data_IF_051534519541
#
_entry.id   IF_051534519541
#
_cell.length_a   1.000
_cell.length_b   1.000
_cell.length_c   1.000
_cell.angle_alpha   90.00
_cell.angle_beta   90.00
_cell.angle_gamma   90.00
#
_symmetry.space_group_name_H-M   'P 1'
#
loop_
_entity.id
_entity.type
_entity.pdbx_description
1 polymer ?
#
# COMPACT_ATOMS: atom_id res chain seq x y z
N UNK A 1 -1.52 -43.63 -14.42
CA UNK A 1 -1.17 -42.04 -14.15
C UNK A 1 -1.32 -41.52 -13.06
N UNK A 2 -0.20 -41.39 -12.38
CA UNK A 2 -0.36 -40.31 -11.10
C UNK A 2 -0.75 -39.34 -11.46
N UNK A 3 -1.70 -38.73 -10.44
CA UNK A 3 -2.76 -37.31 -10.74
C UNK A 3 -1.67 -36.10 -10.35
N UNK A 4 -0.66 -35.58 -11.25
CA UNK A 4 -0.07 -34.66 -10.80
C UNK A 4 -0.63 -33.49 -9.98
N UNK A 5 -1.99 -33.21 -9.38
CA UNK A 5 -2.54 -32.38 -8.71
C UNK A 5 -2.37 -32.22 -7.05
N UNK A 6 -1.70 -32.83 -6.79
CA UNK A 6 -1.73 -32.82 -5.55
C UNK A 6 -0.32 -32.03 -5.08
N UNK A 7 -0.45 -31.30 -5.96
CA UNK A 7 1.11 -29.97 -5.41
C UNK A 7 1.08 -28.52 -5.42
N UNK A 8 -0.18 -27.90 -5.03
CA UNK A 8 -0.60 -26.94 -4.27
C UNK A 8 -1.26 -26.70 -3.91
N UNK A 9 -1.48 -26.95 -2.45
CA UNK A 9 -1.79 -25.75 -1.04
C UNK A 9 -1.75 -24.84 -1.23
N UNK A 10 -1.97 -23.95 -2.44
CA UNK A 10 -1.91 -22.62 -2.81
C UNK A 10 -1.81 -21.78 -1.43
N UNK A 11 -1.30 -20.75 -0.92
CA UNK A 11 -1.86 -19.61 0.22
C UNK A 11 -3.03 -19.45 -0.20
N UNK A 12 -4.15 -19.82 1.45
CA UNK A 12 -5.18 -19.26 1.75
C UNK A 12 -5.17 -17.82 2.24
N UNK A 13 -4.03 -17.37 1.75
CA UNK A 13 -4.36 -15.81 1.56
C UNK A 13 -3.63 -15.04 0.05
N UNK A 14 -4.91 -15.32 -0.29
CA UNK A 14 -4.71 -14.80 -2.16
C UNK A 14 -6.11 -14.55 -2.84
N UNK A 15 -5.86 -13.86 -4.11
CA UNK A 15 -7.28 -12.91 -4.70
C UNK A 15 -8.15 -13.63 -4.83
N UNK A 16 -9.62 -13.68 -4.12
CA UNK A 16 -10.89 -13.98 -4.54
C UNK A 16 -11.11 -15.37 -3.72
N UNK A 17 -10.94 -15.74 -3.09
CA UNK A 17 -11.24 -16.91 -2.34
C UNK A 17 -12.25 -16.96 -1.80
N UNK A 18 -12.89 -15.74 -1.43
CA UNK A 18 -14.58 -15.71 -0.34
C UNK A 18 -15.20 -14.72 -0.85
N UNK A 19 -16.65 -14.60 -1.30
CA UNK A 19 -17.30 -13.38 -0.68
C UNK A 19 -17.52 -13.49 0.95
N UNK A 20 -18.09 -11.87 0.81
CA UNK A 20 -18.51 -11.60 2.18
C UNK A 20 -19.30 -12.38 3.19
N UNK A 21 -20.60 -12.70 2.69
CA UNK A 21 -21.33 -13.61 3.28
C UNK A 21 -20.64 -15.30 2.89
N UNK A 22 -19.60 -15.56 2.63
CA UNK A 22 -19.14 -16.88 3.04
C UNK A 22 -17.44 -16.88 3.92
N UNK A 23 -17.24 -15.55 3.80
CA UNK A 23 -16.35 -15.34 4.85
C UNK A 23 -17.20 -15.35 6.66
N UNK A 24 -18.00 -14.75 6.25
CA UNK A 24 -19.35 -14.61 7.59
C UNK A 24 -19.31 -15.74 8.37
N UNK A 25 -19.82 -16.77 7.27
CA UNK A 25 -20.04 -18.30 8.03
C UNK A 25 -18.83 -18.81 8.53
N UNK A 26 -17.52 -18.62 8.43
CA UNK A 26 -16.67 -18.98 9.21
C UNK A 26 -15.68 -18.30 10.00
N UNK A 27 -16.45 -16.88 10.54
CA UNK A 27 -16.05 -16.57 11.21
C UNK A 27 -16.28 -16.81 12.91
N UNK A 28 -15.00 -16.69 13.92
CA UNK A 28 -15.90 -17.06 15.00
C UNK A 28 -16.90 -16.36 15.48
N UNK A 29 -18.33 -16.64 16.50
CA UNK A 29 -19.38 -16.00 16.64
C UNK A 29 -19.12 -15.66 18.16
N UNK A 30 -17.85 -15.70 18.93
CA UNK A 30 -17.45 -15.52 19.97
C UNK A 30 -16.84 -13.87 20.46
N UNK A 31 -16.56 -13.43 19.01
CA UNK A 31 -15.21 -12.54 19.15
C UNK A 31 -16.27 -10.96 19.49
N UNK A 32 -15.36 -10.94 21.01
CA UNK A 32 -15.61 -9.41 22.04
C UNK A 32 -14.23 -8.75 21.43
N UNK A 33 -14.62 -7.59 21.23
CA UNK A 33 -13.28 -6.43 21.17
C UNK A 33 -13.19 -6.37 22.72
N UNK A 34 -11.51 -5.98 22.65
CA UNK A 34 -10.95 -6.04 23.70
C UNK A 34 -10.98 -4.32 24.23
N UNK A 35 -11.10 -3.76 23.13
CA UNK A 35 -11.14 -2.31 23.27
C UNK A 35 -12.48 -1.50 22.60
N UNK A 36 -12.54 -0.36 23.37
CA UNK A 36 -13.52 0.34 22.98
C UNK A 36 -13.25 0.93 21.49
N UNK A 37 -14.41 1.93 20.42
CA UNK A 37 -13.88 2.49 19.34
C UNK A 37 -12.12 3.37 19.33
N UNK A 38 -12.71 4.38 20.64
CA UNK A 38 -11.63 5.33 20.86
C UNK A 38 -10.69 4.67 21.32
N UNK A 39 -10.07 3.66 22.53
CA UNK A 39 -9.07 2.56 22.72
C UNK A 39 -8.83 2.17 21.11
N UNK A 40 -9.32 1.66 20.41
CA UNK A 40 -8.72 1.26 19.24
C UNK A 40 -7.98 2.07 18.21
N UNK A 41 -8.70 3.49 18.12
CA UNK A 41 -7.90 4.18 17.72
C UNK A 41 -6.38 4.63 18.00
N UNK A 42 -6.72 5.04 19.35
CA UNK A 42 -5.59 5.23 20.28
C UNK A 42 -4.78 4.36 20.25
N UNK A 43 -5.23 2.80 20.30
CA UNK A 43 -3.80 1.32 19.86
C UNK A 43 -3.22 1.80 18.85
N UNK A 44 -4.21 1.54 17.63
CA UNK A 44 -3.60 1.96 15.95
C UNK A 44 -2.90 2.54 15.83
N UNK A 45 -2.81 4.04 16.49
CA UNK A 45 -2.07 4.57 16.12
C UNK A 45 -0.59 4.83 16.92
N UNK A 46 -0.59 4.05 18.31
CA UNK A 46 0.38 3.32 19.25
C UNK A 46 1.41 2.64 18.45
N UNK A 47 0.72 1.46 17.70
CA UNK A 47 1.53 0.45 17.14
C UNK A 47 2.21 0.73 15.63
N UNK A 48 1.66 1.39 14.68
CA UNK A 48 1.85 2.06 13.51
C UNK A 48 3.16 2.87 14.00
N UNK A 49 3.42 3.69 15.23
CA UNK A 49 4.70 4.69 15.35
C UNK A 49 5.53 3.79 15.62
N UNK A 50 5.36 2.79 16.69
CA UNK A 50 5.89 2.20 17.39
C UNK A 50 7.09 1.12 16.49
N UNK A 51 5.99 0.82 15.57
CA UNK A 51 6.71 -0.26 14.62
C UNK A 51 7.54 0.42 12.96
N UNK A 52 6.82 2.01 12.78
CA UNK A 52 8.24 2.94 12.41
C UNK A 52 9.03 3.47 12.66
N UNK A 53 9.13 3.82 14.52
CA UNK A 53 10.52 4.02 14.90
C UNK A 53 11.39 3.22 15.46
N UNK A 54 10.83 1.52 15.82
CA UNK A 54 11.86 0.72 15.36
C UNK A 54 12.48 0.62 13.95
N UNK A 55 11.85 0.19 13.08
CA UNK A 55 12.14 0.23 11.75
C UNK A 55 13.43 1.19 11.48
N UNK A 56 13.41 2.52 12.03
CA UNK A 56 13.84 3.77 11.56
C UNK A 56 15.61 3.49 12.43
N UNK A 57 14.96 2.92 13.72
CA UNK A 57 16.17 2.71 14.97
C UNK A 57 17.18 1.56 13.83
N UNK A 58 16.32 0.51 13.94
CA UNK A 58 17.34 -1.09 13.93
C UNK A 58 17.83 -0.97 11.67
N UNK A 59 17.44 0.18 10.73
CA UNK A 59 17.48 0.05 9.88
C UNK A 59 18.22 1.33 9.64
N UNK A 60 19.09 1.79 9.83
CA UNK A 60 18.56 3.74 10.12
C UNK A 60 18.28 4.24 9.03
N UNK A 61 17.19 4.43 9.42
CA UNK A 61 15.96 4.96 8.58
C UNK A 61 16.01 6.64 9.03
N UNK A 62 15.31 7.50 8.17
CA UNK A 62 14.84 8.37 8.90
C UNK A 62 12.90 8.64 8.25
N UNK A 63 11.93 9.27 8.63
CA UNK A 63 10.93 9.55 8.10
C UNK A 63 10.60 10.51 7.26
N UNK A 64 10.09 10.60 6.18
CA UNK A 64 9.64 11.41 5.58
C UNK A 64 8.31 11.09 4.50
N UNK A 65 7.90 12.42 4.17
CA UNK A 65 6.57 12.44 3.54
C UNK A 65 6.63 12.11 1.46
N UNK A 66 5.60 11.03 1.34
CA UNK A 66 5.78 10.88 0.01
C UNK A 66 5.06 11.40 -0.64
N UNK A 67 4.96 11.82 -1.80
CA UNK A 67 3.92 12.74 -2.91
C UNK A 67 3.31 11.89 -3.16
N UNK A 68 1.45 12.03 -3.06
CA UNK A 68 0.37 11.93 -2.86
C UNK A 68 -0.07 11.56 -4.54
N UNK A 69 0.20 12.63 -4.94
CA UNK A 69 -0.09 13.14 -6.76
C UNK A 69 1.39 13.43 -7.26
N UNK A 70 1.32 12.66 -8.48
CA UNK A 70 3.00 13.01 -9.54
C UNK A 70 2.10 13.53 -10.44
N UNK A 71 2.84 13.79 -11.59
CA UNK A 71 2.19 14.14 -13.11
C UNK A 71 2.51 12.85 -13.69
N UNK A 72 2.16 12.50 -14.75
CA UNK A 72 2.34 11.47 -15.46
C UNK A 72 3.71 11.06 -15.86
N UNK A 73 4.15 12.44 -16.70
CA UNK A 73 5.01 12.72 -17.44
C UNK A 73 6.72 11.80 -16.20
N UNK A 74 6.59 11.98 -15.38
CA UNK A 74 7.56 12.14 -14.01
C UNK A 74 8.12 10.61 -14.27
N UNK A 75 6.81 9.54 -14.70
CA UNK A 75 7.42 8.20 -14.38
C UNK A 75 7.70 7.56 -13.37
N UNK A 76 7.55 8.15 -12.38
CA UNK A 76 7.67 7.73 -10.62
C UNK A 76 6.73 7.14 -10.34
N UNK A 77 5.75 7.05 -10.89
CA UNK A 77 4.67 5.90 -10.59
C UNK A 77 4.64 4.41 -11.09
N UNK A 78 4.22 3.72 -9.71
CA UNK A 78 4.47 2.49 -9.76
C UNK A 78 2.87 1.56 -11.01
N UNK A 79 2.99 1.01 -11.97
CA UNK A 79 2.02 1.01 -12.62
C UNK A 79 1.31 -0.43 -12.38
N UNK A 80 2.57 -1.53 -11.54
CA UNK A 80 1.78 -2.95 -10.91
C UNK A 80 1.16 -3.59 -11.97
N UNK A 81 1.69 -3.55 -13.07
CA UNK A 81 1.32 -4.31 -14.53
C UNK A 81 1.52 -6.02 -14.27
N UNK A 82 1.42 -6.24 -13.39
CA UNK A 82 3.09 -7.63 -13.29
C UNK A 82 1.14 -8.96 -13.41
N UNK A 83 -0.10 -8.50 -13.01
CA UNK A 83 -0.85 -9.78 -13.21
C UNK A 83 -1.93 -9.22 -13.84
N UNK A 84 -2.33 -8.16 -14.35
CA UNK A 84 -3.09 -7.49 -15.41
C UNK A 84 -2.77 -5.85 -15.66
N UNK A 85 -4.07 -5.26 -16.20
CA UNK A 85 -4.14 -3.85 -16.26
C UNK A 85 -4.29 -3.38 -14.84
N UNK A 86 -3.92 -2.31 -14.37
CA UNK A 86 -4.02 -1.83 -12.66
C UNK A 86 -3.72 -0.43 -13.10
N UNK A 87 -4.77 0.00 -13.68
CA UNK A 87 -4.67 1.92 -13.84
C UNK A 87 -4.60 3.11 -12.87
N UNK A 88 -4.00 3.57 -12.70
CA UNK A 88 -3.97 4.44 -11.46
C UNK A 88 -5.04 5.68 -11.69
N UNK A 89 -5.52 6.02 -10.65
CA UNK A 89 -6.32 7.23 -10.77
C UNK A 89 -6.15 8.54 -11.01
N UNK A 90 -6.30 9.11 -12.53
CA UNK A 90 -5.71 9.68 -13.54
C UNK A 90 -6.74 11.24 -13.45
N UNK A 91 -6.23 12.94 -13.56
CA UNK A 91 -6.98 13.55 -13.42
C UNK A 91 -6.19 14.99 -13.44
N UNK A 92 -6.43 15.92 -14.42
CA UNK A 92 -5.81 17.28 -15.02
C UNK A 92 -5.78 17.83 -13.67
N UNK A 93 -4.10 18.35 -13.78
CA UNK A 93 -4.21 19.41 -12.33
C UNK A 93 -3.67 21.39 -13.00
N UNK A 94 -3.39 21.91 -12.31
CA UNK A 94 -2.43 23.06 -12.65
C UNK A 94 -3.83 24.30 -13.14
N UNK A 95 -4.34 24.60 -11.77
CA UNK A 95 -5.35 25.61 -12.24
C UNK A 95 -4.60 26.89 -12.37
N UNK A 96 -4.71 27.84 -13.56
CA UNK A 96 -3.91 29.14 -13.62
C UNK A 96 -2.97 28.58 -14.37
N UNK A 97 -2.17 27.53 -15.02
CA UNK A 97 -1.09 27.08 -15.86
C UNK A 97 -1.97 27.01 -17.48
N UNK A 98 -1.19 27.68 -17.76
CA UNK A 98 -1.45 28.09 -19.63
C UNK A 98 -1.71 26.43 -20.44
N UNK A 99 -1.23 26.09 -19.87
CA UNK A 99 -1.32 24.21 -19.76
C UNK A 99 -1.38 23.31 -18.52
N UNK A 100 -2.46 22.70 -18.37
CA UNK A 100 -3.15 21.84 -17.74
C UNK A 100 -2.36 20.33 -17.45
N UNK A 101 -1.46 19.93 -16.32
CA UNK A 101 -0.81 19.05 -16.36
C UNK A 101 -1.45 17.89 -16.04
N UNK A 102 -1.15 16.43 -16.71
CA UNK A 102 -1.86 15.48 -16.44
C UNK A 102 -1.34 14.68 -15.23
N UNK A 103 -2.02 14.26 -13.65
CA UNK A 103 -1.76 13.67 -13.04
C UNK A 103 -2.39 12.70 -12.53
N UNK A 104 -1.60 12.02 -11.52
CA UNK A 104 -2.13 10.97 -11.32
C UNK A 104 -1.64 10.48 -10.19
N UNK A 105 -2.74 9.74 -9.24
CA UNK A 105 -2.37 9.45 -7.37
C UNK A 105 -1.67 8.39 -7.03
N UNK A 106 -0.76 8.05 -6.23
CA UNK A 106 0.54 7.31 -6.43
C UNK A 106 -0.03 5.91 -6.02
N UNK A 107 0.56 4.61 -6.63
CA UNK A 107 0.03 3.66 -6.56
C UNK A 107 0.96 2.71 -5.33
N UNK A 108 2.18 3.10 -5.82
CA UNK A 108 3.11 2.60 -4.69
C UNK A 108 4.44 3.68 -4.64
N UNK A 109 5.32 3.70 -3.85
CA UNK A 109 6.26 4.74 -4.06
C UNK A 109 8.05 4.42 -4.22
N UNK A 110 7.56 2.95 -4.65
CA UNK A 110 9.13 2.16 -5.50
C UNK A 110 9.92 2.69 -5.97
N UNK A 111 9.43 3.38 -7.38
CA UNK A 111 10.52 4.35 -8.00
C UNK A 111 10.55 4.95 -7.15
N UNK A 112 9.83 5.98 -6.55
CA UNK A 112 10.59 7.36 -5.97
C UNK A 112 11.18 7.20 -5.04
N UNK A 113 11.25 6.29 -4.19
CA UNK A 113 12.20 6.25 -2.85
C UNK A 113 13.80 6.46 -3.29
N UNK A 114 14.10 5.78 -4.74
CA UNK A 114 15.43 6.19 -5.09
C UNK A 114 15.88 7.19 -5.49
N UNK A 115 14.93 7.79 -5.90
CA UNK A 115 14.91 9.36 -6.28
C UNK A 115 15.35 10.32 -5.00
N UNK A 116 14.09 10.11 -3.98
CA UNK A 116 14.40 10.25 -2.76
C UNK A 116 15.63 10.24 -2.05
N UNK A 117 16.26 8.74 -1.95
CA UNK A 117 17.22 8.67 -1.49
C UNK A 117 18.71 9.99 -1.84
N UNK A 118 18.48 9.91 -3.19
CA UNK A 118 19.51 10.74 -3.74
C UNK A 118 19.35 12.39 -3.49
N UNK A 119 17.78 12.83 -3.49
CA UNK A 119 17.51 14.23 -2.78
C UNK A 119 18.47 14.70 -1.65
N UNK A 120 17.91 13.45 -0.23
CA UNK A 120 18.38 13.73 0.81
C UNK A 120 19.59 13.39 0.72
N UNK A 121 20.63 13.02 -0.44
CA UNK A 121 21.91 12.71 -0.17
C UNK A 121 22.35 11.70 1.24
N UNK A 122 21.49 10.17 1.10
CA UNK A 122 21.34 9.28 1.77
C UNK A 122 22.81 8.30 1.42
N UNK A 123 23.39 8.10 2.48
CA UNK A 123 24.88 7.61 2.05
C UNK A 123 24.58 5.93 2.96
N UNK A 124 25.46 4.83 1.94
CA UNK A 124 25.64 3.69 2.52
C UNK A 124 25.27 3.22 4.08
N UNK A 125 24.17 2.55 4.15
CA UNK A 125 23.64 1.96 4.96
C UNK A 125 22.69 3.51 6.19
N UNK A 126 22.36 4.42 5.01
CA UNK A 126 20.89 5.46 5.24
C UNK A 126 19.68 4.85 4.31
N UNK A 127 18.89 4.99 4.90
CA UNK A 127 17.74 5.19 4.05
C UNK A 127 16.51 6.08 4.67
N UNK A 128 15.30 6.13 3.86
CA UNK A 128 14.24 6.42 4.51
C UNK A 128 12.81 5.51 4.55
N UNK A 129 12.05 5.93 5.41
CA UNK A 129 10.38 5.41 5.62
C UNK A 129 9.58 6.15 5.38
N UNK A 130 8.54 5.83 5.12
CA UNK A 130 7.48 6.46 4.78
C UNK A 130 5.70 6.55 5.13
N UNK A 131 5.11 7.00 5.57
CA UNK A 131 3.79 6.61 5.85
C UNK A 131 3.19 6.33 4.62
N UNK A 132 3.16 6.24 3.63
CA UNK A 132 2.84 5.88 1.93
C UNK A 132 0.85 6.17 2.01
N UNK A 133 0.48 6.58 1.09
CA UNK A 133 -1.03 6.24 0.91
C UNK A 133 -1.30 6.17 -0.64
N UNK A 134 -2.19 5.01 -0.71
CA UNK A 134 -2.27 5.24 -1.98
C UNK A 134 -3.89 4.64 -2.45
N UNK A 135 -4.30 4.69 -3.70
CA UNK A 135 -5.17 4.87 -4.13
C UNK A 135 -5.66 3.64 -5.33
N UNK A 136 -6.44 1.90 -5.58
CA UNK A 136 -5.92 0.75 -6.27
C UNK A 136 -7.41 1.16 -6.77
N UNK A 137 -7.74 1.77 -7.68
CA UNK A 137 -9.82 1.23 -8.05
C UNK A 137 -9.74 -0.03 -8.78
N UNK A 138 -8.40 -0.77 -9.08
CA UNK A 138 -8.96 -2.04 -10.04
C UNK A 138 -8.49 -3.10 -9.14
N UNK A 139 -7.98 -2.92 -7.80
CA UNK A 139 -8.19 -4.50 -6.61
C UNK A 139 -9.37 -5.00 -6.37
N UNK A 140 -9.13 -6.04 -6.60
CA UNK A 140 -10.88 -6.69 -5.98
C UNK A 140 -10.60 -6.40 -4.24
N UNK A 141 -12.16 -6.86 -3.62
CA UNK A 141 -12.16 -6.27 -2.30
C UNK A 141 -12.54 -7.27 -1.78
N UNK A 142 -11.75 -7.65 -0.53
CA UNK A 142 -11.72 -8.97 0.57
C UNK A 142 -10.85 -8.01 1.74
N UNK A 143 -10.99 -9.38 2.80
CA UNK A 143 -10.51 -9.00 4.10
C UNK A 143 -9.04 -8.95 4.40
N UNK A 144 -8.41 -8.90 3.01
CA UNK A 144 -7.28 -8.41 3.26
C UNK A 144 -6.79 -6.96 2.39
N UNK A 145 -8.05 -7.43 1.41
CA UNK A 145 -7.46 -6.10 0.54
C UNK A 145 -8.53 -5.15 0.03
N UNK A 146 -7.80 -3.55 0.38
CA UNK A 146 -8.62 -2.35 0.14
C UNK A 146 -8.19 -1.47 -0.86
N UNK A 147 -9.53 -1.26 -1.49
CA UNK A 147 -8.87 0.57 -2.50
C UNK A 147 -8.06 1.33 -2.13
#
# INVERSE_FOLDING_TARGET
MADITAGKKADLAGPGISTYEAVDKILPSDYESVLDRKETQRALFKLKRFIMDGLNKELNLFTIEVPLIVTVESGVNDMLDRDGSRTPVGFPCGLGLEKRMDCQIVQAATKWKRLALKQFNCTVGEGINTDMRAVRKDYFLDHDHSS
#
